data_IF_505279622076
#
_entry.id   IF_505279622076
#
_cell.length_a   1.000
_cell.length_b   1.000
_cell.length_c   1.000
_cell.angle_alpha   90.00
_cell.angle_beta   90.00
_cell.angle_gamma   90.00
#
_symmetry.space_group_name_H-M   'P 1'
#
loop_
_entity.id
_entity.type
_entity.pdbx_description
1 polymer ?
#
# COMPACT_ATOMS: atom_id res chain seq x y z
N UNK A 1 19.27 -8.63 3.68
CA UNK A 1 19.76 -7.40 3.42
C UNK A 1 19.17 -6.48 2.04
N UNK A 2 19.44 -7.47 0.89
CA UNK A 2 19.57 -7.39 -0.91
C UNK A 2 17.60 -7.19 -0.51
N UNK A 3 17.67 -8.48 -0.43
CA UNK A 3 15.45 -8.46 -0.42
C UNK A 3 15.28 -7.36 0.08
N UNK A 4 15.47 -6.87 1.41
CA UNK A 4 14.27 -5.41 1.60
C UNK A 4 15.15 -4.41 0.87
N UNK A 5 16.38 -3.96 0.68
CA UNK A 5 16.70 -3.16 -1.01
C UNK A 5 15.45 -3.12 -1.81
N UNK A 6 15.49 -4.24 -2.54
CA UNK A 6 14.87 -4.87 -3.77
C UNK A 6 13.19 -4.59 -3.41
N UNK A 7 12.81 -4.70 -2.22
CA UNK A 7 11.17 -4.42 -1.83
C UNK A 7 11.10 -3.00 -1.92
N UNK A 8 11.62 -2.27 -1.12
CA UNK A 8 11.89 -1.07 -0.91
C UNK A 8 12.05 0.25 -2.05
N UNK A 9 13.11 -0.48 -3.45
CA UNK A 9 12.59 0.29 -4.29
C UNK A 9 11.58 -0.26 -5.31
N UNK A 10 11.25 -1.12 -5.31
CA UNK A 10 9.85 -1.96 -5.87
C UNK A 10 8.37 -1.05 -5.39
N UNK A 11 8.57 -0.97 -3.97
CA UNK A 11 7.41 0.33 -3.79
C UNK A 11 7.40 1.47 -3.54
N UNK A 12 8.40 1.99 -3.90
CA UNK A 12 8.50 3.71 -4.50
C UNK A 12 8.09 3.33 -5.79
N UNK A 13 8.55 2.53 -6.75
CA UNK A 13 8.24 2.28 -7.74
C UNK A 13 6.88 2.43 -8.48
N UNK A 14 6.17 1.40 -7.62
CA UNK A 14 4.83 1.08 -7.90
C UNK A 14 3.86 2.40 -7.24
N UNK A 15 4.34 3.13 -6.47
CA UNK A 15 3.94 4.29 -5.50
C UNK A 15 3.86 5.10 -6.94
N UNK A 16 4.99 5.69 -7.06
CA UNK A 16 5.62 6.82 -8.37
C UNK A 16 4.65 6.26 -9.68
N UNK A 17 4.79 5.00 -10.40
CA UNK A 17 3.89 4.19 -11.23
C UNK A 17 1.83 4.50 -11.30
N UNK A 18 1.76 4.86 -9.88
CA UNK A 18 0.07 4.62 -9.50
C UNK A 18 -0.23 6.41 -9.74
N UNK A 19 0.86 6.96 -8.77
CA UNK A 19 1.02 8.89 -9.36
C UNK A 19 0.91 8.97 -10.39
N UNK A 20 1.87 9.12 -10.89
CA UNK A 20 2.21 8.96 -12.54
C UNK A 20 1.26 8.84 -13.95
N UNK A 21 0.23 7.80 -13.29
CA UNK A 21 -0.74 7.66 -14.14
C UNK A 21 -2.14 7.95 -13.99
N UNK A 22 -2.01 8.89 -12.66
CA UNK A 22 -2.79 9.31 -12.54
C UNK A 22 -2.94 11.00 -11.95
N UNK A 23 -2.98 11.70 -13.30
CA UNK A 23 -2.00 13.21 -12.92
C UNK A 23 -3.22 14.30 -12.79
N UNK A 24 -4.28 13.42 -12.71
CA UNK A 24 -5.62 14.58 -13.31
C UNK A 24 -5.95 14.34 -11.66
N UNK A 25 -5.97 13.14 -10.47
CA UNK A 25 -6.65 12.96 -9.43
C UNK A 25 -5.06 13.53 -8.22
N UNK A 26 -4.00 13.37 -8.54
CA UNK A 26 -3.20 13.89 -7.89
C UNK A 26 -2.54 15.43 -8.30
N UNK A 27 -2.66 15.99 -8.98
CA UNK A 27 -2.95 17.45 -9.47
C UNK A 27 -3.16 18.06 -8.18
N UNK A 28 -2.69 19.47 -7.64
CA UNK A 28 -2.92 20.82 -6.96
C UNK A 28 -4.71 21.14 -6.93
N UNK A 29 -5.29 20.75 -6.31
CA UNK A 29 -6.71 21.44 -6.10
C UNK A 29 -6.91 23.21 -6.33
N UNK A 30 -7.96 23.63 -7.11
CA UNK A 30 -7.89 25.04 -7.87
C UNK A 30 -8.05 25.56 -6.81
N UNK A 31 -8.71 25.33 -5.66
CA UNK A 31 -8.97 26.31 -3.98
C UNK A 31 -8.63 25.32 -3.05
N UNK A 32 -8.48 26.13 -2.30
CA UNK A 32 -8.29 25.62 -0.42
C UNK A 32 -7.20 24.65 -0.86
N UNK A 33 -6.80 24.11 0.14
CA UNK A 33 -5.57 23.55 0.83
C UNK A 33 -5.30 22.26 -0.24
N UNK A 34 -4.06 22.29 0.05
CA UNK A 34 -3.80 20.68 -1.23
C UNK A 34 -3.88 19.42 -0.81
N UNK A 35 -4.68 19.30 0.50
CA UNK A 35 -4.02 18.31 1.82
C UNK A 35 -5.20 18.30 2.09
N UNK A 36 -6.19 17.13 2.23
CA UNK A 36 -7.52 17.89 3.40
C UNK A 36 -7.32 17.00 5.16
N UNK A 37 -7.67 17.49 5.74
CA UNK A 37 -7.37 16.88 7.44
C UNK A 37 -7.55 15.65 7.22
N UNK A 38 -8.45 14.71 6.70
CA UNK A 38 -8.52 13.65 6.63
C UNK A 38 -7.68 12.92 5.56
N UNK A 39 -7.11 13.33 4.36
CA UNK A 39 -5.94 13.11 3.23
C UNK A 39 -4.68 12.89 4.51
N UNK A 40 -4.52 13.80 5.00
CA UNK A 40 -3.54 13.93 6.03
C UNK A 40 -3.53 12.80 6.98
N UNK A 41 -4.54 12.33 7.56
CA UNK A 41 -5.02 11.28 8.55
C UNK A 41 -4.49 10.19 7.76
N UNK A 42 -5.05 9.84 6.57
CA UNK A 42 -4.68 8.81 5.70
C UNK A 42 -3.16 8.49 5.65
N UNK A 43 -2.40 9.63 5.05
CA UNK A 43 -1.31 9.26 4.55
C UNK A 43 0.05 9.21 6.15
N UNK A 44 -0.28 9.72 6.50
CA UNK A 44 -0.21 9.51 8.32
C UNK A 44 0.01 8.24 8.91
N UNK A 45 -1.24 7.40 9.07
CA UNK A 45 -1.47 6.28 9.12
C UNK A 45 -0.30 5.21 8.13
N UNK A 46 -0.81 5.54 7.00
CA UNK A 46 0.00 5.14 6.33
C UNK A 46 1.44 4.41 6.04
N UNK A 47 2.24 5.86 6.32
CA UNK A 47 3.59 6.34 6.02
C UNK A 47 4.06 5.39 7.46
N UNK A 48 3.30 5.56 8.79
CA UNK A 48 3.86 4.72 9.97
C UNK A 48 3.26 3.54 9.82
N UNK A 49 2.36 2.85 9.06
CA UNK A 49 2.57 1.32 8.49
C UNK A 49 3.61 0.89 7.97
N UNK A 50 4.25 1.52 7.31
CA UNK A 50 6.00 1.65 6.68
C UNK A 50 6.44 1.87 7.52
N UNK A 51 7.18 2.55 8.79
CA UNK A 51 8.12 2.21 9.01
C UNK A 51 8.04 1.01 10.66
N UNK A 52 6.95 1.44 10.84
CA UNK A 52 6.71 0.08 11.38
C UNK A 52 6.95 -1.97 11.26
N UNK A 53 6.12 -1.38 9.76
CA UNK A 53 6.34 -2.93 9.15
C UNK A 53 8.27 -3.46 8.98
N UNK A 54 8.48 -2.03 8.70
CA UNK A 54 9.75 -2.17 7.92
C UNK A 54 11.10 -2.63 9.09
N UNK A 55 10.53 -1.64 10.33
CA UNK A 55 11.39 -2.49 11.78
C UNK A 55 11.49 -3.94 11.93
N UNK A 56 10.43 -4.32 12.10
CA UNK A 56 9.63 -5.70 12.06
C UNK A 56 10.59 -6.89 10.86
N UNK A 57 10.76 -5.69 9.64
CA UNK A 57 10.63 -6.67 8.43
C UNK A 57 12.61 -7.12 8.28
N UNK A 58 12.94 -6.21 9.00
CA UNK A 58 14.39 -5.64 9.36
C UNK A 58 14.79 -6.88 10.41
N UNK A 59 13.79 -7.22 11.66
CA UNK A 59 14.60 -7.25 12.89
C UNK A 59 14.00 -9.67 12.11
N UNK A 60 13.22 -9.52 11.52
CA UNK A 60 13.13 -11.09 10.56
C UNK A 60 14.23 -11.61 9.98
N UNK A 61 14.56 -10.83 8.93
CA UNK A 61 15.62 -11.00 7.84
C UNK A 61 16.71 -11.27 8.60
N UNK A 62 17.14 -10.36 10.11
CA UNK A 62 18.35 -9.77 10.62
C UNK A 62 18.69 -11.67 11.16
N UNK A 63 17.15 -12.24 11.51
CA UNK A 63 17.10 -13.27 13.19
C UNK A 63 16.93 -14.53 12.07
N UNK A 64 16.38 -14.65 11.00
CA UNK A 64 16.19 -15.52 10.40
C UNK A 64 16.73 -16.35 9.30
N UNK A 65 17.46 -15.07 8.56
CA UNK A 65 18.31 -15.55 7.02
C UNK A 65 19.39 -16.71 7.27
N UNK A 66 19.98 -16.41 8.12
CA UNK A 66 21.24 -17.51 8.42
C UNK A 66 22.44 -17.72 7.16
N UNK A 67 22.31 -16.46 6.27
CA UNK A 67 23.03 -16.28 5.19
C UNK A 67 22.68 -17.28 4.17
N UNK A 68 21.03 -17.15 3.93
CA UNK A 68 19.99 -17.66 3.15
C UNK A 68 20.34 -15.91 2.17
N UNK A 69 20.55 -15.82 0.61
CA UNK A 69 20.38 -14.91 0.20
C UNK A 69 18.96 -15.08 -0.49
N UNK A 70 18.57 -15.93 -0.72
CA UNK A 70 17.57 -16.18 -2.06
C UNK A 70 15.82 -15.56 -0.92
N UNK A 71 15.36 -14.79 -1.47
CA UNK A 71 13.63 -14.24 -1.06
C UNK A 71 12.22 -14.82 -0.87
N UNK A 72 12.57 -15.96 -1.96
CA UNK A 72 11.30 -16.49 -2.15
C UNK A 72 11.29 -17.88 -0.90
N UNK A 73 12.23 -18.84 -0.84
CA UNK A 73 12.10 -19.88 0.08
C UNK A 73 13.23 -19.70 0.75
N UNK A 74 13.10 -20.94 1.99
CA UNK A 74 14.49 -20.97 2.88
C UNK A 74 14.58 -20.23 4.32
N UNK A 75 15.46 -20.07 4.43
CA UNK A 75 15.63 -18.98 5.76
C UNK A 75 15.45 -17.94 5.63
N UNK A 76 14.48 -16.83 5.97
CA UNK A 76 14.08 -15.77 6.27
C UNK A 76 13.53 -15.10 4.85
N UNK A 77 13.25 -15.75 4.47
CA UNK A 77 12.79 -15.71 2.89
C UNK A 77 10.96 -15.44 2.86
N UNK A 78 10.57 -15.52 2.04
CA UNK A 78 8.76 -15.08 2.06
C UNK A 78 8.43 -16.06 2.71
N UNK A 79 8.68 -17.18 1.88
CA UNK A 79 7.80 -18.70 2.51
C UNK A 79 7.84 -18.87 4.09
N UNK A 80 8.97 -18.44 4.02
CA UNK A 80 9.15 -18.80 5.77
C UNK A 80 7.97 -17.63 6.54
N UNK A 81 8.00 -16.57 6.14
CA UNK A 81 7.71 -15.59 6.59
C UNK A 81 6.05 -15.73 6.70
N UNK A 82 5.84 -16.19 5.31
CA UNK A 82 4.18 -16.65 5.59
C UNK A 82 3.78 -17.95 6.44
N UNK A 83 4.93 -18.82 6.93
CA UNK A 83 4.79 -19.85 7.66
C UNK A 83 4.70 -19.54 9.33
N UNK A 84 5.33 -18.45 9.29
CA UNK A 84 5.25 -17.82 11.00
C UNK A 84 3.88 -17.38 10.90
N UNK A 85 3.85 -16.42 10.44
CA UNK A 85 2.41 -15.97 10.47
C UNK A 85 0.85 -16.87 10.56
N UNK A 86 1.60 -18.17 10.72
CA UNK A 86 0.78 -19.17 11.00
C UNK A 86 0.96 -20.24 11.99
N UNK A 87 1.97 -20.09 12.37
CA UNK A 87 2.49 -20.84 13.36
C UNK A 87 1.92 -20.67 14.67
N UNK A 88 1.01 -20.65 15.37
CA UNK A 88 0.26 -20.54 15.97
C UNK A 88 -1.59 -20.13 15.65
N UNK A 89 -2.68 -20.82 17.24
CA UNK A 89 -4.02 -19.71 16.85
C UNK A 89 -3.78 -18.53 16.99
N UNK A 90 -2.86 -17.60 17.69
CA UNK A 90 -3.35 -16.76 17.79
C UNK A 90 -2.45 -15.60 16.26
N UNK A 91 -1.24 -16.38 16.14
CA UNK A 91 -0.73 -15.76 14.40
C UNK A 91 -1.60 -16.05 13.85
N UNK A 92 -1.97 -17.27 13.98
CA UNK A 92 -3.27 -17.64 12.44
C UNK A 92 -4.48 -16.67 12.20
N UNK A 93 -4.85 -16.67 13.38
CA UNK A 93 -6.09 -15.45 13.68
C UNK A 93 -5.79 -13.91 12.73
N UNK A 94 -4.59 -13.36 13.31
CA UNK A 94 -4.02 -12.25 12.81
C UNK A 94 -3.91 -12.36 11.33
N UNK A 95 -2.96 -13.58 10.77
CA UNK A 95 -2.81 -13.88 9.54
C UNK A 95 -4.16 -14.35 8.19
N UNK A 96 -5.05 -14.74 8.95
CA UNK A 96 -6.38 -15.14 8.31
C UNK A 96 -6.90 -13.48 8.17
N UNK A 97 -6.81 -12.61 8.90
CA UNK A 97 -7.41 -11.52 8.95
C UNK A 97 -6.72 -10.39 8.07
N UNK A 98 -5.34 -10.62 7.56
CA UNK A 98 -4.32 -10.15 6.20
C UNK A 98 -4.93 -11.05 5.57
N UNK A 99 -4.76 -12.21 5.32
CA UNK A 99 -4.86 -12.36 3.51
C UNK A 99 -6.45 -12.57 3.20
N UNK A 100 -6.97 -12.21 4.09
CA UNK A 100 -8.85 -11.94 3.70
C UNK A 100 -8.93 -10.03 3.37
N UNK A 101 -7.88 -9.70 4.00
CA UNK A 101 -8.20 -8.39 3.82
C UNK A 101 -7.53 -7.68 2.71
N UNK A 102 -5.68 -8.10 2.49
CA UNK A 102 -5.06 -7.76 1.81
C UNK A 102 -4.81 -8.12 0.57
N UNK A 103 -5.46 -9.87 0.46
CA UNK A 103 -4.95 -10.80 -0.37
C UNK A 103 -6.73 -11.11 -1.63
N UNK A 104 -7.56 -10.91 -0.54
CA UNK A 104 -8.89 -10.94 -1.46
C UNK A 104 -9.61 -9.42 -1.25
N UNK A 105 -9.95 -9.21 -0.26
CA UNK A 105 -10.91 -7.58 -0.18
C UNK A 105 -10.14 -6.59 -0.91
N UNK A 106 -8.76 -6.18 -0.22
CA UNK A 106 -8.35 -5.09 -1.32
C UNK A 106 -7.77 -5.10 -2.70
N UNK A 107 -7.32 -6.25 -3.63
CA UNK A 107 -7.76 -6.36 -5.31
C UNK A 107 -9.18 -5.90 -5.45
N UNK A 108 -10.27 -6.52 -4.91
CA UNK A 108 -11.45 -6.72 -5.84
C UNK A 108 -12.23 -5.57 -5.49
N UNK A 109 -12.03 -4.64 -4.41
CA UNK A 109 -12.38 -3.30 -3.70
C UNK A 109 -11.84 -2.46 -4.55
N UNK A 110 -10.10 -2.28 -5.07
CA UNK A 110 -9.38 -1.37 -6.11
C UNK A 110 -9.54 -1.16 -7.43
N UNK A 111 -9.45 -2.60 -7.90
CA UNK A 111 -9.97 -3.15 -9.31
C UNK A 111 -11.03 -2.40 -9.73
N UNK A 112 -12.68 -3.13 -8.62
CA UNK A 112 -13.67 -3.09 -9.25
C UNK A 112 -14.24 -1.94 -9.02
N UNK A 113 -14.31 -1.29 -8.01
CA UNK A 113 -14.27 0.43 -7.62
C UNK A 113 -13.44 1.38 -7.73
N UNK A 114 -12.14 0.93 -7.90
CA UNK A 114 -11.12 1.97 -8.70
C UNK A 114 -11.68 1.97 -10.16
N UNK A 115 -12.02 1.38 -10.73
CA UNK A 115 -12.40 1.31 -12.34
C UNK A 115 -13.90 1.94 -12.72
N UNK A 116 -15.04 1.39 -11.69
CA UNK A 116 -15.77 2.24 -12.05
C UNK A 116 -15.74 3.92 -11.18
N UNK A 117 -14.18 4.22 -10.74
CA UNK A 117 -14.08 5.52 -10.29
C UNK A 117 -13.04 6.11 -11.24
N UNK A 118 -13.02 5.29 -12.75
CA UNK A 118 -12.22 6.39 -13.05
C UNK A 118 -10.74 6.42 -13.45
N UNK A 119 -10.47 5.53 -11.67
CA UNK A 119 -8.92 5.07 -11.61
C UNK A 119 -7.99 4.63 -12.61
N UNK A 120 -7.11 4.93 -13.09
CA UNK A 120 -5.90 4.64 -14.22
C UNK A 120 -5.30 3.56 -13.46
N UNK A 121 -5.10 2.27 -13.58
CA UNK A 121 -4.55 1.02 -13.45
C UNK A 121 -4.76 0.90 -11.68
N UNK A 122 -5.74 0.99 -11.36
CA UNK A 122 -6.18 0.24 -9.78
C UNK A 122 -5.24 -0.51 -9.00
N UNK A 123 -5.13 -1.79 -9.94
CA UNK A 123 -4.74 -2.78 -9.25
C UNK A 123 -3.58 -2.28 -8.37
N UNK A 124 -2.60 -1.31 -8.78
CA UNK A 124 -1.53 -0.76 -8.49
C UNK A 124 -1.10 -1.03 -6.99
N UNK A 125 -2.87 0.01 -6.13
CA UNK A 125 -2.68 -0.32 -4.68
C UNK A 125 -2.61 -1.59 -4.41
N UNK A 126 -3.80 -3.04 -4.52
CA UNK A 126 -3.09 -3.88 -4.16
C UNK A 126 -1.54 -4.69 -4.59
N UNK A 127 -1.08 -3.82 -5.76
CA UNK A 127 0.93 -4.72 -6.06
C UNK A 127 1.37 -3.71 -4.67
N UNK A 128 1.07 -2.29 -4.11
CA UNK A 128 1.60 -1.39 -3.86
C UNK A 128 1.68 -2.54 -2.11
N UNK A 129 0.79 -2.78 -1.70
CA UNK A 129 0.26 -3.76 -0.41
C UNK A 129 1.99 -4.94 -0.57
N UNK A 130 2.39 -5.14 -1.71
CA UNK A 130 3.03 -6.31 -1.82
C UNK A 130 4.49 -5.72 -1.01
N UNK A 131 5.07 -4.54 -1.37
CA UNK A 131 6.06 -4.20 -0.92
C UNK A 131 6.36 -2.70 0.26
N UNK A 132 4.79 -2.60 0.33
CA UNK A 132 5.42 -1.81 1.62
C UNK A 132 4.24 -2.04 2.53
N UNK A 133 3.27 -2.02 2.96
CA UNK A 133 2.57 -2.63 3.88
C UNK A 133 0.45 -2.27 3.01
N UNK A 134 0.03 -4.28 3.79
CA UNK A 134 -1.27 -4.00 3.98
C UNK A 134 -2.10 -2.85 3.95
N UNK A 135 -1.93 -1.95 5.52
CA UNK A 135 -2.25 -0.70 5.98
C UNK A 135 -1.86 0.50 5.28
N UNK A 136 -0.85 0.20 4.65
CA UNK A 136 -0.31 1.81 3.58
C UNK A 136 -1.29 1.64 2.37
N UNK A 137 -1.38 0.73 1.44
CA UNK A 137 -2.16 0.36 0.31
C UNK A 137 -3.66 0.78 0.65
N UNK A 138 -4.27 0.23 1.94
CA UNK A 138 -5.59 0.82 2.04
C UNK A 138 -6.06 2.42 2.20
N UNK A 139 -4.70 2.55 3.21
CA UNK A 139 -4.87 4.20 3.61
C UNK A 139 -4.87 4.94 2.42
N UNK A 140 -3.42 4.39 1.53
CA UNK A 140 -3.50 5.25 -0.35
C UNK A 140 -4.75 5.47 -0.63
N UNK A 141 -5.16 3.88 -1.00
CA UNK A 141 -6.85 3.59 -1.46
C UNK A 141 -7.65 4.84 -1.35
N UNK A 142 -7.93 5.36 0.25
CA UNK A 142 -8.61 5.68 0.65
C UNK A 142 -8.49 7.64 0.52
N UNK A 143 -7.16 7.91 0.55
CA UNK A 143 -7.01 9.16 0.63
C UNK A 143 -6.77 9.46 -0.90
N UNK A 144 -7.02 8.43 -1.72
CA UNK A 144 -7.47 8.82 -3.23
C UNK A 144 -8.43 9.20 -3.56
N UNK A 145 -9.52 8.12 -2.71
CA UNK A 145 -10.99 8.40 -3.01
C UNK A 145 -11.14 9.70 -2.58
N UNK A 146 -10.63 10.06 -0.97
CA UNK A 146 -11.40 11.00 -0.96
C UNK A 146 -10.49 12.28 -1.80
N UNK A 147 -9.24 12.72 -2.67
CA UNK A 147 -9.10 13.28 -3.38
C UNK A 147 -10.25 13.62 -4.73
N UNK A 148 -10.21 12.11 -4.96
CA UNK A 148 -11.50 12.50 -6.01
C UNK A 148 -12.93 13.14 -5.90
N UNK A 149 -13.27 13.00 -4.73
CA UNK A 149 -14.62 13.19 -3.77
C UNK A 149 -14.15 15.07 -4.14
N UNK A 150 -12.89 15.37 -3.29
CA UNK A 150 -12.76 17.32 -3.40
C UNK A 150 -13.00 17.69 -4.66
N UNK A 151 -11.98 17.03 -5.78
CA UNK A 151 -11.80 17.06 -7.14
C UNK A 151 -13.07 17.18 -7.92
N UNK A 152 -14.43 16.25 -7.58
CA UNK A 152 -15.48 16.40 -7.90
C UNK A 152 -16.58 17.39 -7.65
N UNK A 153 -16.25 18.48 -6.35
CA UNK A 153 -16.89 19.13 -5.57
C UNK A 153 -16.53 20.42 -6.14
N UNK A 154 -15.00 20.64 -6.38
CA UNK A 154 -14.39 21.75 -6.65
C UNK A 154 -15.36 22.10 -8.20
N UNK A 155 -16.00 23.64 -8.07
CA UNK A 155 -16.92 23.97 -9.32
C UNK A 155 -15.24 24.42 -10.32
N UNK A 156 -16.39 23.44 -11.78
CA UNK A 156 -15.60 23.70 -12.64
C UNK A 156 -15.03 25.40 -13.34
N UNK A 157 -13.20 25.62 -13.31
CA UNK A 157 -13.08 26.73 -13.93
C UNK A 157 -14.15 27.28 -14.83
N UNK A 158 -14.99 28.47 -14.67
CA UNK A 158 -15.55 29.16 -15.66
C UNK A 158 -14.58 29.40 -16.81
N UNK A 159 -14.96 29.35 -17.75
CA UNK A 159 -13.77 29.25 -19.04
C UNK A 159 -13.21 30.78 -19.05
N UNK A 160 -12.05 30.92 -19.50
CA UNK A 160 -11.22 32.13 -19.57
C UNK A 160 -11.18 32.04 -21.23
#
# INVERSE_FOLDING_TARGET
MVSLIVHAVLGVAVVWFLVASNPQIFRRPATGPAVSPLECVYYVIGIASIAVGWYFNIRFVNEYADGNVNPIWGDGSWAQYVELMFTNPAASSAGQDYTIGNVILLPLMTIIDGRRRGIGRPWLFFVSSLFTSFAFAWAFYLATLERQRRLARSPAPANA
#
